data_IF_619957130057
#
_entry.id   IF_619957130057
#
_cell.length_a   1.000
_cell.length_b   1.000
_cell.length_c   1.000
_cell.angle_alpha   90.00
_cell.angle_beta   90.00
_cell.angle_gamma   90.00
#
_symmetry.space_group_name_H-M   'P 1'
#
loop_
_entity.id
_entity.type
_entity.pdbx_description
1 polymer ?
#
# COMPACT_ATOMS: atom_id res chain seq x y z
N UNK A 1 -43.52 -16.18 -9.22
CA UNK A 1 -42.26 -15.18 -9.32
C UNK A 1 -41.77 -14.42 -8.11
N UNK A 2 -40.75 -15.44 -7.53
CA UNK A 2 -40.25 -14.49 -6.48
C UNK A 2 -39.48 -13.19 -6.90
N UNK A 3 -40.26 -12.04 -5.74
CA UNK A 3 -39.19 -10.73 -6.35
C UNK A 3 -38.31 -10.43 -5.99
N UNK A 4 -37.65 -9.94 -6.59
CA UNK A 4 -35.78 -9.37 -5.82
C UNK A 4 -35.71 -9.06 -4.38
N UNK A 5 -37.13 -8.41 -4.00
CA UNK A 5 -37.86 -7.79 -2.70
C UNK A 5 -37.31 -8.65 -1.36
N UNK A 6 -37.90 -9.77 -1.82
CA UNK A 6 -38.06 -11.43 -1.05
C UNK A 6 -37.15 -12.04 -0.61
N UNK A 7 -35.66 -11.26 -0.95
CA UNK A 7 -34.43 -12.85 -0.94
C UNK A 7 -34.13 -12.48 0.64
N UNK A 8 -33.62 -13.43 1.62
CA UNK A 8 -33.76 -13.82 2.74
C UNK A 8 -31.97 -12.74 2.62
N UNK A 9 -32.39 -12.19 4.22
CA UNK A 9 -30.78 -11.51 4.73
C UNK A 9 -29.43 -12.13 4.55
N UNK A 10 -30.00 -13.37 4.63
CA UNK A 10 -28.52 -14.22 4.72
C UNK A 10 -27.93 -14.13 2.76
N UNK A 11 -28.88 -14.69 2.04
CA UNK A 11 -28.74 -14.60 1.11
C UNK A 11 -27.86 -12.90 0.66
N UNK A 12 -29.09 -12.24 0.71
CA UNK A 12 -28.28 -10.62 0.46
C UNK A 12 -27.03 -10.32 1.36
N UNK A 13 -26.60 -10.77 2.49
CA UNK A 13 -25.45 -10.81 2.97
C UNK A 13 -24.37 -11.94 2.09
N UNK A 14 -24.33 -13.30 1.72
CA UNK A 14 -23.46 -13.65 0.66
C UNK A 14 -23.22 -12.97 -0.19
N UNK A 15 -24.41 -12.38 -1.06
CA UNK A 15 -24.28 -12.00 -2.74
C UNK A 15 -23.00 -10.20 -2.38
N UNK A 16 -23.45 -9.57 -1.39
CA UNK A 16 -22.46 -8.18 -0.89
C UNK A 16 -21.43 -8.37 -0.48
N UNK A 17 -21.47 -9.77 -0.24
CA UNK A 17 -19.83 -10.45 0.31
C UNK A 17 -19.13 -11.04 -0.74
N UNK A 18 -20.11 -10.67 -2.30
CA UNK A 18 -18.90 -11.15 -3.51
C UNK A 18 -18.91 -9.90 -4.07
N UNK A 19 -19.34 -8.73 -3.77
CA UNK A 19 -19.52 -7.41 -4.58
C UNK A 19 -18.04 -6.63 -4.12
N UNK A 20 -17.78 -5.30 -4.65
CA UNK A 20 -16.75 -4.71 -5.17
C UNK A 20 -16.73 -3.73 -5.84
N UNK A 21 -16.48 -2.05 -4.98
CA UNK A 21 -16.43 -1.38 -6.13
C UNK A 21 -18.23 -0.66 -6.31
N UNK A 22 -18.10 -0.01 -7.39
CA UNK A 22 -19.48 -0.03 -7.84
C UNK A 22 -20.94 -1.01 -7.97
N UNK A 23 -20.38 -2.11 -8.01
CA UNK A 23 -21.32 -2.88 -7.88
C UNK A 23 -21.76 -3.33 -6.26
N UNK A 24 -21.04 -3.17 -5.16
CA UNK A 24 -21.07 -3.10 -3.82
C UNK A 24 -22.04 -1.86 -3.71
N UNK A 25 -21.53 -0.92 -4.61
CA UNK A 25 -22.05 0.31 -3.97
C UNK A 25 -23.77 0.04 -4.85
N UNK A 26 -24.09 -0.30 -5.53
CA UNK A 26 -25.53 -0.73 -6.87
C UNK A 26 -26.30 -1.35 -5.78
N UNK A 27 -25.95 -2.45 -5.18
CA UNK A 27 -26.53 -3.49 -4.34
C UNK A 27 -27.22 -2.80 -2.99
N UNK A 28 -26.69 -1.53 -2.51
CA UNK A 28 -27.47 -0.78 -1.51
C UNK A 28 -28.69 0.26 -2.26
N UNK A 29 -28.07 0.40 -3.30
CA UNK A 29 -29.25 1.13 -4.20
C UNK A 29 -30.94 0.62 -4.23
N UNK A 30 -30.92 -0.50 -4.76
CA UNK A 30 -31.55 -1.70 -5.28
C UNK A 30 -33.05 -1.44 -4.66
N UNK A 31 -33.13 -1.54 -2.94
CA UNK A 31 -34.19 -1.63 -2.16
C UNK A 31 -33.69 -1.33 -0.70
N UNK A 32 -34.63 -0.88 0.16
CA UNK A 32 -34.71 -0.91 1.90
C UNK A 32 -33.80 -2.00 2.34
N UNK A 33 -34.21 -3.32 1.88
CA UNK A 33 -33.94 -4.45 2.62
C UNK A 33 -32.36 -4.59 2.46
N UNK A 34 -31.58 -4.51 0.65
CA UNK A 34 -30.15 -4.88 0.52
C UNK A 34 -29.55 -3.54 0.87
N UNK A 35 -30.29 -2.46 0.91
CA UNK A 35 -29.69 -1.04 1.47
C UNK A 35 -29.51 -1.28 2.79
N UNK A 36 -30.07 -2.08 3.82
CA UNK A 36 -29.97 -2.60 5.22
C UNK A 36 -28.52 -3.55 5.62
N UNK A 37 -28.59 -4.22 4.52
CA UNK A 37 -27.44 -5.47 4.14
C UNK A 37 -26.36 -4.92 4.58
N UNK A 38 -26.36 -3.71 3.08
CA UNK A 38 -24.77 -3.03 2.74
C UNK A 38 -23.91 -2.36 3.75
N UNK A 39 -24.84 -1.52 4.16
CA UNK A 39 -25.12 -0.16 5.63
C UNK A 39 -24.49 -1.14 7.12
N UNK A 40 -25.56 -2.10 6.93
CA UNK A 40 -24.66 -3.41 8.54
C UNK A 40 -23.22 -4.02 7.92
N UNK A 41 -23.09 -4.29 6.60
CA UNK A 41 -21.43 -4.72 6.39
C UNK A 41 -20.59 -4.50 7.27
N UNK A 42 -19.90 -4.71 8.16
CA UNK A 42 -18.65 -4.95 8.94
C UNK A 42 -17.13 -4.24 7.97
N UNK A 43 -18.01 -4.98 6.62
CA UNK A 43 -16.94 -4.62 5.58
C UNK A 43 -16.86 -3.29 4.59
N UNK A 44 -17.42 -2.67 4.73
CA UNK A 44 -18.39 -1.64 3.86
C UNK A 44 -16.53 -1.24 3.47
N UNK A 45 -15.94 -0.97 4.27
CA UNK A 45 -15.08 0.52 4.78
C UNK A 45 -13.64 -0.91 4.67
N UNK A 46 -13.29 -1.81 4.33
CA UNK A 46 -12.51 -2.47 4.71
C UNK A 46 -11.53 -2.93 3.65
N UNK A 47 -10.43 -2.76 3.83
CA UNK A 47 -9.32 -2.56 2.46
C UNK A 47 -9.52 -3.79 1.97
N UNK A 48 -9.30 -3.94 0.30
CA UNK A 48 -9.53 -5.18 -0.65
C UNK A 48 -7.85 -5.23 -1.25
N UNK A 49 -7.29 -6.20 -0.90
CA UNK A 49 -6.40 -6.77 -1.59
C UNK A 49 -6.01 -6.91 -3.06
N UNK A 50 -5.64 -6.24 -3.73
CA UNK A 50 -5.61 -6.36 -5.06
C UNK A 50 -4.58 -6.78 -5.67
N UNK A 51 -4.40 -8.43 -6.39
CA UNK A 51 -3.22 -9.20 -6.87
C UNK A 51 -3.21 -9.52 -8.10
N UNK A 52 -1.99 -9.21 -9.07
CA UNK A 52 -2.40 -10.28 -9.93
C UNK A 52 -2.13 -11.52 -10.34
N UNK A 53 -2.80 -12.52 -11.05
CA UNK A 53 -2.47 -13.89 -11.08
C UNK A 53 -1.82 -14.28 -12.48
N UNK A 54 -0.85 -14.47 -12.67
CA UNK A 54 0.05 -14.71 -13.83
C UNK A 54 -0.71 -15.96 -14.66
N UNK A 55 -1.05 -16.69 -13.91
CA UNK A 55 -1.70 -18.07 -14.83
C UNK A 55 -2.56 -17.65 -15.57
N UNK A 56 -3.96 -16.86 -15.02
CA UNK A 56 -4.86 -17.20 -15.37
C UNK A 56 -5.09 -15.43 -16.05
N UNK A 57 -4.00 -14.63 -16.14
CA UNK A 57 -3.92 -13.21 -16.81
C UNK A 57 -4.94 -12.31 -15.70
N UNK A 58 -5.29 -12.79 -14.94
CA UNK A 58 -6.29 -12.10 -14.21
C UNK A 58 -6.10 -11.31 -12.57
N UNK A 59 -6.79 -10.19 -13.05
CA UNK A 59 -6.69 -9.23 -11.57
C UNK A 59 -7.99 -9.72 -10.50
N UNK A 60 -7.26 -9.53 -9.13
CA UNK A 60 -7.96 -10.03 -8.09
C UNK A 60 -8.00 -9.59 -7.10
N UNK A 61 -9.39 -9.23 -6.61
CA UNK A 61 -9.89 -8.68 -5.23
C UNK A 61 -9.74 -9.65 -4.36
N UNK A 62 -8.98 -9.88 -3.35
CA UNK A 62 -9.60 -10.51 -2.07
C UNK A 62 -9.99 -9.56 -0.86
N UNK A 63 -11.40 -9.55 -0.55
CA UNK A 63 -11.74 -9.49 1.21
C UNK A 63 -11.99 -10.32 1.62
N UNK A 64 -11.20 -9.90 3.00
CA UNK A 64 -11.01 -11.82 3.82
C UNK A 64 -11.41 -12.76 3.13
N UNK A 65 -12.35 -13.83 3.63
CA UNK A 65 -12.34 -14.99 2.63
C UNK A 65 -12.75 -15.07 1.20
N UNK A 66 -13.36 -13.81 1.11
CA UNK A 66 -14.18 -13.46 -0.23
C UNK A 66 -12.75 -13.23 -1.31
N UNK A 67 -12.54 -14.34 -2.26
CA UNK A 67 -12.17 -13.83 -3.74
C UNK A 67 -12.58 -13.42 -4.84
N UNK A 68 -12.84 -11.83 -5.16
CA UNK A 68 -13.46 -11.94 -6.59
C UNK A 68 -12.71 -11.79 -7.75
N UNK A 69 -12.88 -12.46 -8.87
CA UNK A 69 -11.66 -12.20 -10.02
C UNK A 69 -12.40 -11.11 -11.00
N UNK A 70 -11.54 -10.18 -11.61
CA UNK A 70 -12.00 -9.11 -12.14
C UNK A 70 -10.77 -9.72 -13.38
N UNK A 71 -11.52 -9.58 -14.70
CA UNK A 71 -10.90 -9.50 -16.10
C UNK A 71 -10.58 -8.23 -16.43
N UNK A 72 -9.27 -7.45 -16.11
CA UNK A 72 -9.10 -6.05 -17.03
C UNK A 72 -7.95 -6.10 -17.71
N UNK A 73 -8.18 -5.96 -19.13
CA UNK A 73 -7.49 -6.60 -19.86
C UNK A 73 -6.84 -5.55 -20.36
N UNK A 74 -7.32 -3.94 -19.84
CA UNK A 74 -6.45 -3.36 -20.08
C UNK A 74 -5.00 -2.85 -19.09
N UNK A 75 -5.15 -3.78 -17.73
CA UNK A 75 -3.64 -3.72 -16.98
C UNK A 75 -3.43 -5.13 -17.63
N UNK A 76 -3.00 -5.85 -18.68
CA UNK A 76 -2.25 -6.68 -19.03
C UNK A 76 -1.20 -6.29 -18.85
N UNK A 77 -0.04 -6.91 -18.35
CA UNK A 77 1.47 -6.30 -18.34
C UNK A 77 1.86 -5.02 -17.81
N UNK A 78 0.60 -4.37 -16.67
CA UNK A 78 1.23 -3.17 -15.88
C UNK A 78 1.20 -3.76 -14.74
N UNK A 79 2.41 -3.05 -14.18
CA UNK A 79 2.75 -3.31 -12.63
C UNK A 79 2.43 -1.98 -11.73
N UNK A 80 1.93 -2.46 -10.75
CA UNK A 80 1.89 -1.55 -9.50
C UNK A 80 2.78 -0.95 -9.18
N UNK A 81 2.75 0.11 -9.06
CA UNK A 81 4.01 1.59 -8.57
C UNK A 81 3.59 1.95 -7.28
N UNK A 82 2.38 2.23 -7.10
CA UNK A 82 1.91 2.99 -5.81
C UNK A 82 0.70 3.06 -5.45
N UNK A 83 0.34 2.53 -4.06
CA UNK A 83 -1.59 2.98 -3.87
C UNK A 83 -1.65 3.73 -2.95
N UNK A 84 -2.55 4.70 -3.45
CA UNK A 84 -2.73 5.75 -2.09
C UNK A 84 -4.33 6.20 -2.52
N UNK A 85 -5.10 6.79 -1.56
CA UNK A 85 -6.20 7.80 -1.78
C UNK A 85 -6.99 6.81 -2.90
N UNK A 86 -7.43 5.01 -3.21
CA UNK A 86 -8.05 4.75 -3.74
C UNK A 86 -7.58 4.42 -4.67
N UNK A 87 -6.66 5.50 -5.40
CA UNK A 87 -6.06 5.20 -7.23
C UNK A 87 -4.70 4.24 -6.94
N UNK A 88 -4.49 3.77 -8.07
CA UNK A 88 -3.25 2.91 -8.37
C UNK A 88 -2.36 3.77 -8.96
N UNK A 89 -1.19 3.88 -9.16
CA UNK A 89 -0.26 4.47 -9.58
C UNK A 89 0.52 3.21 -10.57
N UNK A 90 0.19 3.05 -11.91
CA UNK A 90 0.79 1.84 -12.69
C UNK A 90 1.54 2.14 -13.72
N UNK A 91 2.56 1.33 -13.86
CA UNK A 91 3.31 1.29 -15.14
C UNK A 91 3.26 0.04 -16.28
N UNK A 92 3.53 0.71 -17.31
CA UNK A 92 3.24 -0.38 -18.59
C UNK A 92 4.65 -0.62 -19.10
N UNK A 93 5.39 -1.85 -19.90
CA UNK A 93 6.38 -2.63 -20.52
C UNK A 93 7.40 -1.35 -20.79
N UNK A 94 6.46 -0.42 -21.42
CA UNK A 94 6.97 0.86 -21.99
C UNK A 94 7.34 2.04 -20.81
N UNK A 95 7.12 1.62 -19.86
CA UNK A 95 7.38 2.60 -18.47
C UNK A 95 6.70 3.75 -18.98
N UNK A 96 5.67 4.07 -19.72
CA UNK A 96 4.59 5.10 -19.51
C UNK A 96 3.83 4.54 -18.13
N UNK A 97 3.02 6.13 -17.57
CA UNK A 97 2.69 5.38 -16.02
C UNK A 97 1.27 6.34 -16.73
N UNK A 98 -0.05 5.53 -15.51
CA UNK A 98 -1.21 6.10 -15.25
C UNK A 98 -1.78 5.89 -14.24
N UNK A 99 -2.32 6.82 -13.93
CA UNK A 99 -3.35 6.22 -12.43
C UNK A 99 -4.84 5.34 -12.92
N UNK A 100 -5.27 4.50 -12.11
CA UNK A 100 -6.28 3.72 -12.01
C UNK A 100 -7.15 3.71 -11.25
N UNK A 101 -8.89 3.72 -11.01
CA UNK A 101 -9.10 3.44 -9.66
C UNK A 101 -9.59 2.48 -10.02
N UNK A 102 -9.69 0.99 -9.41
CA UNK A 102 -9.98 0.15 -9.69
C UNK A 102 -11.89 -0.16 -9.51
N UNK A 103 -12.25 0.69 -8.44
CA UNK A 103 -13.56 0.75 -7.32
C UNK A 103 -14.38 1.72 -8.67
N UNK A 104 -14.21 2.10 -9.44
CA UNK A 104 -15.09 3.33 -10.50
C UNK A 104 -14.67 3.16 -11.73
N UNK A 105 -13.38 2.41 -11.95
CA UNK A 105 -13.19 2.16 -12.79
C UNK A 105 -12.49 2.97 -13.68
N UNK A 106 -11.80 4.05 -13.17
CA UNK A 106 -11.42 5.60 -13.77
C UNK A 106 -9.97 5.11 -14.03
N UNK A 107 -9.52 5.79 -15.22
CA UNK A 107 -8.27 5.63 -15.43
C UNK A 107 -7.90 7.43 -15.91
N UNK A 108 -6.59 8.03 -15.81
CA UNK A 108 -5.72 8.92 -16.02
C UNK A 108 -4.41 8.42 -16.35
N UNK A 109 -4.18 8.84 -18.05
CA UNK A 109 -3.33 8.38 -18.41
C UNK A 109 -1.83 9.84 -18.23
N UNK A 110 -0.77 9.45 -17.81
CA UNK A 110 0.78 10.16 -17.92
C UNK A 110 1.16 10.49 -19.26
N UNK A 111 0.91 11.47 -20.05
CA UNK A 111 1.78 11.38 -21.49
C UNK A 111 3.22 11.85 -21.60
N UNK A 112 3.75 11.70 -20.31
CA UNK A 112 5.52 12.03 -20.16
C UNK A 112 5.71 10.69 -19.24
N UNK A 113 6.78 10.17 -19.54
CA UNK A 113 7.45 9.48 -18.63
C UNK A 113 8.64 9.42 -17.97
N UNK A 114 9.32 9.32 -17.09
CA UNK A 114 10.67 9.61 -16.56
C UNK A 114 11.80 8.68 -17.40
N UNK A 115 12.66 8.84 -16.80
CA UNK A 115 13.91 8.45 -17.31
C UNK A 115 13.94 6.73 -16.72
N UNK A 116 14.77 5.79 -17.09
CA UNK A 116 14.12 4.49 -17.09
C UNK A 116 15.08 3.77 -15.44
N UNK A 117 14.37 3.30 -15.11
CA UNK A 117 15.29 2.79 -13.87
C UNK A 117 14.52 3.09 -12.16
N UNK A 118 13.30 3.76 -12.39
CA UNK A 118 12.60 3.91 -11.01
C UNK A 118 12.13 3.15 -10.51
N UNK A 119 12.21 2.33 -8.98
CA UNK A 119 11.88 1.48 -8.16
C UNK A 119 10.65 1.70 -7.50
N UNK A 120 10.69 2.69 -7.08
CA UNK A 120 9.79 3.26 -5.46
C UNK A 120 9.24 4.70 -6.18
N UNK A 121 8.06 4.17 -6.32
CA UNK A 121 6.61 5.49 -5.95
C UNK A 121 6.08 5.89 -5.29
N UNK A 122 5.53 7.47 -4.79
CA UNK A 122 4.92 7.51 -4.07
C UNK A 122 3.97 9.07 -4.92
N UNK A 123 2.72 9.42 -4.54
CA UNK A 123 2.08 10.58 -4.78
C UNK A 123 1.02 11.16 -3.21
N UNK A 124 1.22 12.32 -3.63
CA UNK A 124 1.14 13.10 -2.58
C UNK A 124 -0.70 13.36 -1.69
N UNK A 125 -1.61 13.42 -3.40
CA UNK A 125 -3.08 13.37 -3.32
C UNK A 125 -3.69 12.68 -4.40
N UNK A 126 -5.11 12.81 -4.07
CA UNK A 126 -5.75 12.04 -5.44
C UNK A 126 -5.41 12.49 -6.15
N UNK A 127 -4.81 11.62 -7.67
CA UNK A 127 -4.94 11.99 -8.94
C UNK A 127 -5.65 13.17 -9.35
N UNK A 128 -6.59 13.33 -8.77
CA UNK A 128 -7.85 14.80 -9.83
C UNK A 128 -7.30 15.60 -8.76
N UNK A 129 -6.59 16.18 -7.96
CA UNK A 129 -6.24 16.83 -6.93
C UNK A 129 -5.51 18.04 -8.29
N UNK A 130 -5.26 19.28 -7.91
CA UNK A 130 -4.20 19.90 -8.84
C UNK A 130 -2.69 20.01 -8.06
N UNK A 131 -3.03 19.50 -6.65
CA UNK A 131 -1.79 19.42 -5.29
C UNK A 131 -1.57 17.77 -5.82
N UNK A 132 -1.59 17.33 -6.46
CA UNK A 132 -1.43 16.13 -6.61
C UNK A 132 0.50 16.34 -7.55
N UNK A 133 1.24 15.60 -7.14
CA UNK A 133 2.72 15.52 -7.13
C UNK A 133 3.14 13.64 -6.78
N UNK A 134 3.70 13.79 -8.15
CA UNK A 134 4.35 11.99 -7.96
C UNK A 134 6.10 12.02 -8.07
N UNK A 135 6.49 11.22 -7.07
CA UNK A 135 7.77 11.20 -7.01
C UNK A 135 8.31 9.87 -6.96
N UNK A 136 9.28 9.85 -7.95
CA UNK A 136 9.83 8.62 -7.99
C UNK A 136 10.79 8.44 -7.32
N UNK A 137 11.76 7.40 -6.74
CA UNK A 137 12.87 6.81 -6.40
C UNK A 137 13.96 5.84 -6.88
N UNK A 138 14.98 5.80 -7.09
CA UNK A 138 16.07 4.55 -7.12
C UNK A 138 17.08 4.79 -6.40
N UNK A 139 18.01 4.01 -5.91
CA UNK A 139 19.39 4.35 -5.86
C UNK A 139 20.18 3.27 -7.20
N UNK A 140 21.57 3.57 -7.34
CA UNK A 140 22.16 3.89 -8.36
C UNK A 140 23.72 3.68 -7.84
N UNK A 141 24.46 2.78 -7.96
CA UNK A 141 25.79 2.45 -7.88
C UNK A 141 26.96 2.80 -8.86
N UNK A 142 27.92 4.48 -8.65
CA UNK A 142 28.62 4.32 -9.32
C UNK A 142 30.12 3.90 -8.62
N UNK A 143 31.01 3.35 -9.02
CA UNK A 143 31.65 3.19 -8.07
C UNK A 143 31.36 2.33 -6.66
N UNK A 144 31.94 2.96 -5.25
CA UNK A 144 31.48 2.53 -3.82
C UNK A 144 30.52 3.81 -3.53
N UNK A 145 29.83 4.86 -4.30
CA UNK A 145 28.64 5.79 -4.03
C UNK A 145 27.60 4.96 -4.51
N UNK A 146 26.55 5.20 -3.23
CA UNK A 146 25.34 5.11 -3.55
C UNK A 146 24.86 6.47 -3.96
N UNK A 147 23.99 6.94 -4.78
CA UNK A 147 23.24 7.89 -5.80
C UNK A 147 22.04 7.66 -5.48
N UNK A 148 20.97 9.10 -5.02
CA UNK A 148 19.44 8.36 -4.91
C UNK A 148 19.10 8.80 -6.53
N UNK A 149 18.74 8.41 -7.32
CA UNK A 149 17.52 9.23 -8.21
C UNK A 149 16.31 9.90 -7.78
N UNK A 150 16.25 10.97 -7.68
CA UNK A 150 14.53 11.13 -7.71
C UNK A 150 14.42 11.90 -8.79
N UNK A 151 12.88 11.39 -9.73
CA UNK A 151 11.66 12.46 -10.74
C UNK A 151 10.23 12.90 -9.67
N UNK A 152 10.49 13.97 -9.82
CA UNK A 152 8.87 14.42 -9.52
C UNK A 152 8.64 14.66 -11.16
N UNK A 153 7.13 14.79 -10.89
CA UNK A 153 6.20 15.45 -11.95
C UNK A 153 5.08 15.65 -10.60
N UNK A 154 4.82 17.28 -11.05
CA UNK A 154 3.59 18.40 -10.48
C UNK A 154 2.14 17.92 -11.81
N UNK A 155 1.07 18.07 -10.55
CA UNK A 155 0.01 18.23 -11.68
C UNK A 155 -0.04 19.20 -12.85
N UNK A 156 -0.57 18.85 -14.17
CA UNK A 156 -0.67 19.43 -15.32
C UNK A 156 0.74 19.51 -16.10
N UNK A 157 2.13 19.16 -15.41
CA UNK A 157 3.00 19.24 -16.32
C UNK A 157 3.65 17.62 -17.39
N UNK A 158 4.02 18.58 -18.08
CA UNK A 158 4.46 18.05 -19.29
C UNK A 158 6.03 16.96 -19.34
N UNK A 159 6.99 17.42 -18.15
CA UNK A 159 8.00 17.24 -17.65
C UNK A 159 8.29 16.73 -16.78
N UNK A 160 9.24 15.65 -16.59
CA UNK A 160 10.05 15.21 -15.33
C UNK A 160 11.58 16.00 -14.69
N UNK A 161 11.11 16.68 -13.88
CA UNK A 161 12.16 16.86 -13.10
C UNK A 161 13.06 15.95 -12.46
N UNK A 162 14.04 15.62 -13.36
CA UNK A 162 15.18 14.69 -12.37
C UNK A 162 16.52 15.48 -11.85
N UNK A 163 16.28 14.79 -10.68
CA UNK A 163 17.68 15.03 -9.74
C UNK A 163 18.40 14.00 -9.07
N UNK A 164 19.54 14.07 -8.81
CA UNK A 164 20.96 13.51 -8.47
C UNK A 164 21.28 13.48 -6.63
N UNK A 165 21.06 12.82 -5.95
CA UNK A 165 21.39 12.46 -4.71
C UNK A 165 22.30 12.07 -3.87
N UNK A 166 23.00 12.24 -3.12
CA UNK A 166 24.17 11.17 -2.35
C UNK A 166 24.52 12.22 -1.21
N UNK A 167 24.79 11.30 0.20
CA UNK A 167 25.09 11.18 0.87
C UNK A 167 26.75 11.14 1.24
N UNK A 168 27.84 12.25 1.28
CA UNK A 168 28.77 11.76 1.40
C UNK A 168 29.46 10.78 1.95
N UNK A 169 28.94 10.35 2.86
CA UNK A 169 29.67 8.86 3.59
C UNK A 169 28.29 8.19 4.02
N UNK A 170 27.28 8.27 3.37
CA UNK A 170 26.56 6.81 4.16
C UNK A 170 26.16 6.77 2.48
N UNK A 171 25.99 5.24 2.45
CA UNK A 171 25.33 4.40 1.35
C UNK A 171 23.99 4.10 1.54
N UNK A 172 23.03 5.12 1.43
CA UNK A 172 21.92 4.62 0.82
C UNK A 172 21.11 3.82 0.20
N UNK A 173 20.69 2.84 0.39
CA UNK A 173 20.09 2.21 -0.70
C UNK A 173 18.19 2.31 -0.56
N UNK A 174 17.69 2.87 -1.38
CA UNK A 174 16.63 2.78 -0.75
C UNK A 174 15.95 1.20 -0.82
N UNK A 175 14.77 1.53 -0.16
CA UNK A 175 13.88 0.15 0.34
C UNK A 175 12.41 0.11 -0.72
N UNK A 176 12.13 -0.94 -0.89
CA UNK A 176 10.98 -1.76 -1.95
C UNK A 176 9.51 -0.80 -1.19
N UNK A 177 9.38 -0.77 0.21
CA UNK A 177 8.34 -0.02 0.99
C UNK A 177 7.89 1.39 0.35
N UNK A 178 6.98 1.76 0.16
CA UNK A 178 6.17 2.83 -0.01
C UNK A 178 6.81 3.98 0.95
N UNK A 179 7.27 4.96 0.05
CA UNK A 179 7.73 6.16 0.98
C UNK A 179 6.21 6.72 1.71
N UNK A 180 6.66 7.75 2.57
CA UNK A 180 5.13 8.38 3.65
C UNK A 180 5.83 9.96 3.42
N UNK A 181 4.56 10.57 3.55
CA UNK A 181 4.52 12.21 3.11
C UNK A 181 4.20 12.05 5.18
N UNK A 182 4.73 13.29 5.41
CA UNK A 182 4.65 13.53 6.82
C UNK A 182 5.11 14.56 7.03
N UNK A 183 4.52 15.97 7.78
CA UNK A 183 4.83 16.74 8.25
C UNK A 183 5.67 17.87 7.28
N UNK A 184 4.98 18.06 5.43
CA UNK A 184 5.54 18.25 4.48
C UNK A 184 6.78 17.55 3.87
N UNK A 185 7.30 16.69 4.32
CA UNK A 185 8.81 16.05 3.65
C UNK A 185 8.25 14.56 3.24
N UNK A 186 8.83 14.00 2.44
CA UNK A 186 9.00 12.58 1.90
C UNK A 186 9.78 11.88 3.18
N UNK A 187 9.56 10.49 3.44
CA UNK A 187 10.29 10.13 4.40
C UNK A 187 9.96 8.18 3.92
N UNK A 188 11.36 8.12 3.57
CA UNK A 188 12.11 6.89 2.65
C UNK A 188 12.48 5.83 4.03
N UNK A 189 12.34 4.68 3.86
CA UNK A 189 12.93 3.86 4.40
C UNK A 189 14.60 3.45 4.03
N UNK A 190 15.59 2.77 4.10
CA UNK A 190 16.55 2.28 3.50
C UNK A 190 16.44 0.67 4.02
N UNK A 191 17.06 -0.18 2.89
CA UNK A 191 17.16 -1.88 3.17
C UNK A 191 17.58 -2.29 4.53
N UNK A 192 18.21 -1.74 5.30
CA UNK A 192 19.35 -1.72 6.45
C UNK A 192 18.27 -0.77 7.47
N UNK A 193 17.03 -0.19 7.43
CA UNK A 193 16.36 0.63 8.67
C UNK A 193 17.04 2.12 8.75
N UNK A 194 17.93 2.70 7.77
CA UNK A 194 17.77 4.21 7.79
C UNK A 194 16.81 4.82 7.22
N UNK A 195 16.78 5.73 7.65
CA UNK A 195 15.60 6.91 7.30
C UNK A 195 15.89 7.78 6.63
N UNK A 196 15.73 8.22 5.08
CA UNK A 196 16.34 9.22 4.45
C UNK A 196 14.83 10.17 4.67
N UNK A 197 14.99 11.60 4.35
CA UNK A 197 14.02 12.88 4.24
C UNK A 197 14.25 13.10 3.20
N UNK A 198 12.71 13.56 1.90
CA UNK A 198 13.18 14.45 0.91
C UNK A 198 11.35 15.55 0.87
N UNK A 199 12.08 16.75 0.76
CA UNK A 199 11.86 18.18 0.80
C UNK A 199 11.19 18.38 -0.31
N UNK A 200 10.34 18.41 -0.91
CA UNK A 200 9.71 18.47 -2.74
C UNK A 200 10.23 20.22 -2.79
N UNK A 201 10.03 20.96 -2.06
CA UNK A 201 9.81 22.44 -2.14
C UNK A 201 11.33 22.63 -2.52
N UNK A 202 12.23 21.99 -1.48
CA UNK A 202 14.14 22.11 -2.15
C UNK A 202 14.45 21.32 -3.21
N UNK A 203 13.74 20.79 -4.07
CA UNK A 203 13.80 20.15 -5.21
C UNK A 203 15.32 20.40 -6.19
N UNK A 204 16.10 19.76 -6.08
CA UNK A 204 17.55 19.91 -7.16
C UNK A 204 18.55 20.86 -6.10
N UNK A 205 18.01 21.33 -4.79
CA UNK A 205 19.25 21.65 -3.65
C UNK A 205 19.65 20.85 -2.89
N UNK A 206 20.92 20.73 -2.35
CA UNK A 206 21.76 19.74 -1.65
C UNK A 206 20.52 19.41 -0.22
N UNK A 207 20.35 20.21 0.24
CA UNK A 207 19.55 20.31 1.32
C UNK A 207 17.89 19.87 1.13
N UNK A 208 17.68 19.39 0.19
CA UNK A 208 16.55 18.89 -0.08
C UNK A 208 16.57 17.13 0.53
N UNK A 209 17.61 16.42 0.57
CA UNK A 209 17.63 15.15 0.95
C UNK A 209 18.83 14.76 1.99
N UNK A 210 18.33 14.44 3.03
CA UNK A 210 18.83 14.23 4.26
C UNK A 210 18.85 12.91 4.57
N UNK A 211 19.62 11.99 5.20
CA UNK A 211 20.10 10.66 5.25
C UNK A 211 20.19 10.77 6.74
N UNK A 212 19.45 9.99 7.57
CA UNK A 212 19.51 9.21 8.90
C UNK A 212 20.10 8.40 9.05
N UNK A 213 21.07 7.72 9.44
CA UNK A 213 21.59 6.29 9.70
C UNK A 213 21.96 5.69 10.96
N UNK A 214 21.70 4.44 11.43
CA UNK A 214 21.91 3.89 12.59
C UNK A 214 20.41 4.18 13.45
N UNK A 215 19.42 4.00 12.42
CA UNK A 215 17.96 4.49 13.08
C UNK A 215 17.50 3.18 14.29
N UNK A 216 18.19 2.44 13.87
CA UNK A 216 18.02 0.95 14.68
C UNK A 216 19.22 0.62 15.78
N UNK A 217 18.92 0.48 17.05
CA UNK A 217 20.04 0.58 18.27
C UNK A 217 20.80 -0.71 17.85
N UNK A 218 20.30 -1.56 17.92
CA UNK A 218 20.78 -3.07 17.34
C UNK A 218 21.12 -3.49 16.38
N UNK A 219 22.79 -3.12 15.82
CA UNK A 219 23.15 -3.50 14.22
C UNK A 219 23.17 -4.88 13.61
N UNK A 220 23.11 -5.72 14.74
CA UNK A 220 23.10 -7.54 14.43
C UNK A 220 21.83 -7.58 13.38
N UNK A 221 20.94 -6.74 13.94
CA UNK A 221 19.24 -7.16 12.84
C UNK A 221 19.78 -6.50 11.69
N UNK A 222 20.23 -5.38 11.61
CA UNK A 222 20.01 -4.41 10.30
C UNK A 222 20.70 -5.34 9.25
N UNK A 223 21.44 -6.55 8.95
CA UNK A 223 21.77 -7.39 8.04
C UNK A 223 20.64 -8.27 7.75
N UNK A 224 20.06 -8.24 8.24
CA UNK A 224 18.77 -9.32 7.94
C UNK A 224 17.40 -8.77 7.92
N UNK A 225 17.60 -7.79 7.66
CA UNK A 225 16.39 -7.71 7.41
C UNK A 225 16.28 -7.67 5.83
N UNK A 226 14.49 -8.46 5.96
CA UNK A 226 13.96 -8.49 4.41
C UNK A 226 12.83 -8.29 3.92
N UNK A 227 12.18 -7.63 4.56
CA UNK A 227 10.84 -6.76 4.05
C UNK A 227 10.84 -4.90 5.28
N UNK A 228 10.46 -4.51 4.90
CA UNK A 228 9.98 -3.14 5.42
C UNK A 228 9.02 -2.44 5.48
N UNK A 229 7.92 -2.22 5.67
CA UNK A 229 6.81 -1.73 5.31
C UNK A 229 6.85 -0.16 6.10
N UNK A 230 7.13 1.40 5.59
CA UNK A 230 6.90 2.40 6.68
C UNK A 230 5.50 2.58 6.27
N UNK A 231 4.82 3.09 7.23
CA UNK A 231 3.84 3.48 7.18
C UNK A 231 2.57 4.53 8.28
N UNK A 232 1.80 4.73 8.45
CA UNK A 232 1.37 5.96 9.26
C UNK A 232 -0.03 4.66 9.91
N UNK A 233 -0.59 5.24 11.36
CA UNK A 233 -1.97 4.65 11.73
C UNK A 233 -2.58 5.90 10.91
N UNK A 234 -4.07 5.68 10.98
CA UNK A 234 -4.92 6.32 11.13
C UNK A 234 -5.71 6.98 12.29
N UNK A 235 -5.57 8.62 12.67
CA UNK A 235 -6.00 9.15 13.83
C UNK A 235 -4.46 9.20 14.92
N UNK A 236 -3.38 8.33 14.34
CA UNK A 236 -1.97 8.70 15.01
C UNK A 236 -0.89 9.63 13.65
N UNK A 237 -1.84 10.64 13.55
CA UNK A 237 -0.57 11.01 12.20
C UNK A 237 0.12 11.59 12.42
N UNK A 238 0.45 12.25 13.74
CA UNK A 238 1.77 12.84 14.23
C UNK A 238 3.06 11.70 14.56
N UNK A 239 2.67 10.01 13.79
CA UNK A 239 3.31 9.45 14.33
C UNK A 239 4.06 8.26 12.67
N UNK A 240 4.92 8.03 12.75
CA UNK A 240 5.69 7.04 11.35
C UNK A 240 5.72 5.86 12.29
N UNK A 241 5.44 4.84 11.66
CA UNK A 241 6.00 3.28 12.14
C UNK A 241 6.24 2.31 11.29
N UNK A 242 7.35 1.69 11.31
CA UNK A 242 7.79 0.08 10.85
C UNK A 242 7.51 -0.72 11.17
N UNK A 243 7.15 -1.86 10.17
CA UNK A 243 7.21 -3.09 10.36
C UNK A 243 8.24 -3.63 9.81
N UNK A 244 9.64 -4.38 10.14
CA UNK A 244 10.08 -4.96 9.37
C UNK A 244 10.21 -6.70 10.32
N UNK A 245 10.52 -7.07 8.86
CA UNK A 245 10.93 -8.68 8.63
C UNK A 245 11.99 -9.20 8.52
N UNK A 246 12.41 -9.57 9.94
CA UNK A 246 14.12 -9.92 10.12
C UNK A 246 13.89 -11.73 10.17
N UNK A 247 15.51 -12.08 9.88
CA UNK A 247 15.69 -13.67 9.99
C UNK A 247 14.53 -14.43 9.44
N UNK A 248 14.91 -14.88 8.06
CA UNK A 248 13.57 -15.51 6.57
C UNK A 248 12.42 -15.14 7.57
N UNK A 249 11.50 -14.06 7.86
CA UNK A 249 10.94 -13.84 8.25
C UNK A 249 9.93 -14.15 9.05
N UNK A 250 10.85 -15.24 9.88
CA UNK A 250 10.66 -15.75 11.42
C UNK A 250 10.51 -14.96 12.66
N UNK A 251 10.93 -13.13 12.22
CA UNK A 251 10.34 -12.32 12.88
C UNK A 251 9.70 -11.39 12.79
N UNK A 252 8.76 -10.76 12.99
CA UNK A 252 8.16 -9.44 13.13
C UNK A 252 8.26 -8.36 13.75
N UNK A 253 8.70 -7.45 13.45
CA UNK A 253 9.32 -6.64 14.53
C UNK A 253 8.37 -4.87 14.52
N UNK A 254 7.42 -4.40 14.81
CA UNK A 254 6.85 -3.53 15.03
C UNK A 254 7.82 -2.07 15.49
N UNK A 255 8.09 -1.10 14.69
CA UNK A 255 8.88 0.07 15.76
C UNK A 255 7.91 1.34 15.31
N UNK A 256 8.16 2.16 16.25
CA UNK A 256 7.71 3.67 16.40
C UNK A 256 9.06 4.36 15.73
N UNK A 257 8.77 5.14 15.38
CA UNK A 257 9.65 6.41 15.33
C UNK A 257 10.03 7.44 16.20
N UNK A 258 10.85 7.95 16.55
CA UNK A 258 11.20 9.23 16.80
C UNK A 258 11.97 10.27 16.24
N UNK A 259 11.03 11.19 16.25
CA UNK A 259 11.52 12.00 15.48
C UNK A 259 12.74 13.18 15.84
N UNK A 260 12.49 13.52 17.03
CA UNK A 260 13.86 14.66 17.90
C UNK A 260 14.84 13.68 18.17
N UNK A 261 15.25 12.24 17.78
CA UNK A 261 16.21 11.36 18.09
C UNK A 261 16.58 10.53 16.78
N UNK A 262 15.87 10.72 15.47
CA UNK A 262 15.58 9.90 14.26
C UNK A 262 15.84 8.66 14.87
N UNK A 263 15.32 8.05 15.82
CA UNK A 263 15.36 6.58 15.64
C UNK A 263 14.35 5.45 15.74
N UNK A 264 14.70 4.37 15.70
CA UNK A 264 13.47 3.59 16.06
C UNK A 264 13.46 3.03 16.85
N UNK A 265 12.22 2.90 17.97
CA UNK A 265 11.53 2.33 19.41
C UNK A 265 10.90 1.31 19.13
N UNK A 266 11.38 0.37 19.38
CA UNK A 266 10.65 -1.50 19.12
C UNK A 266 9.61 -1.03 20.00
N UNK A 267 8.50 -1.21 19.73
CA UNK A 267 6.92 -1.53 20.37
C UNK A 267 6.59 -2.98 20.47
N UNK A 268 5.87 -3.32 21.54
CA UNK A 268 5.49 -4.91 21.72
C UNK A 268 3.98 -5.61 20.78
N UNK A 269 3.69 -4.24 21.08
CA UNK A 269 2.01 -5.06 19.73
C UNK A 269 1.54 -3.41 18.94
N UNK A 270 0.46 -3.53 18.59
CA UNK A 270 -0.25 -2.24 18.21
C UNK A 270 -1.98 -2.25 19.04
N UNK A 271 -1.91 -2.85 19.85
CA UNK A 271 -3.35 -2.82 20.99
C UNK A 271 -4.27 -2.99 19.73
N UNK A 272 -5.61 -2.26 19.88
CA UNK A 272 -7.07 -2.15 19.12
C UNK A 272 -6.64 -1.92 18.05
N UNK A 273 -5.51 -1.80 17.46
CA UNK A 273 -5.13 -1.47 15.74
C UNK A 273 -5.06 -2.66 14.80
N UNK A 274 -5.31 -2.60 13.54
CA UNK A 274 -5.12 -3.78 12.78
C UNK A 274 -4.25 -2.77 11.52
N UNK A 275 -3.15 -3.53 10.93
CA UNK A 275 -2.26 -3.42 9.55
C UNK A 275 -2.52 -4.24 8.37
N UNK A 276 -2.02 -2.85 7.79
CA UNK A 276 -2.49 -3.65 6.17
C UNK A 276 -1.26 -3.28 5.29
N UNK A 277 -0.29 -4.14 5.57
CA UNK A 277 0.91 -4.26 4.64
C UNK A 277 1.54 -4.52 3.37
N UNK A 278 1.58 -3.71 2.05
CA UNK A 278 2.14 -4.26 1.28
C UNK A 278 3.26 -3.52 0.59
N UNK A 279 4.08 -4.10 -0.37
CA UNK A 279 4.86 -3.18 -0.90
C UNK A 279 4.35 -1.71 -1.24
N UNK A 280 3.62 -1.83 -1.82
CA UNK A 280 3.24 -0.42 -3.00
C UNK A 280 2.07 0.33 -1.80
N UNK A 281 1.64 -0.12 -1.05
CA UNK A 281 0.82 0.62 0.03
C UNK A 281 0.49 -0.35 1.29
N UNK A 282 1.19 0.68 2.45
CA UNK A 282 1.01 0.44 3.96
C UNK A 282 0.44 1.31 5.08
N UNK A 283 -0.54 0.84 5.51
CA UNK A 283 -1.45 1.71 6.30
C UNK A 283 -1.73 0.98 7.57
N UNK A 284 -1.91 1.76 8.55
CA UNK A 284 -2.86 1.24 10.01
C UNK A 284 -3.86 2.13 10.18
N UNK A 285 -5.02 1.19 11.03
CA UNK A 285 -6.11 1.91 11.48
C UNK A 285 -7.01 1.12 12.85
N UNK A 286 -7.82 1.37 13.30
CA UNK A 286 -8.73 0.93 14.53
C UNK A 286 -9.08 -0.59 13.98
N UNK A 287 -9.52 -1.03 14.70
CA UNK A 287 -10.06 -2.26 13.94
C UNK A 287 -11.41 -2.66 14.19
N UNK A 288 -12.31 -2.42 13.01
CA UNK A 288 -13.52 -2.58 13.31
C UNK A 288 -14.05 -3.59 13.75
N UNK A 289 -13.40 -4.89 14.39
CA UNK A 289 -14.20 -5.93 15.07
C UNK A 289 -12.81 -6.12 15.78
N UNK A 290 -12.87 -6.93 17.26
CA UNK A 290 -12.26 -7.30 18.14
C UNK A 290 -11.43 -8.42 18.04
N UNK A 291 -12.07 -9.37 16.74
CA UNK A 291 -10.94 -10.12 16.64
C UNK A 291 -9.97 -9.78 15.77
N UNK A 292 -10.17 -8.66 14.82
CA UNK A 292 -8.96 -8.16 14.21
C UNK A 292 -8.13 -7.22 14.52
N UNK A 293 -8.20 -7.02 15.72
CA UNK A 293 -7.02 -6.23 16.33
C UNK A 293 -5.60 -6.92 16.63
N UNK A 294 -4.88 -6.28 16.73
CA UNK A 294 -3.40 -6.63 17.30
C UNK A 294 -2.94 -7.74 16.12
N UNK A 295 -3.21 -7.32 14.77
CA UNK A 295 -2.92 -7.86 13.57
C UNK A 295 -2.47 -7.26 12.09
N UNK A 296 -1.27 -8.05 11.46
CA UNK A 296 -1.15 -7.58 10.37
C UNK A 296 -1.14 -8.67 9.44
N UNK A 297 -2.01 -7.66 8.29
CA UNK A 297 -2.45 -8.61 6.94
C UNK A 297 -1.59 -8.11 6.39
N UNK A 298 -0.63 -9.06 5.23
CA UNK A 298 0.23 -9.74 4.34
C UNK A 298 -0.60 -9.63 2.95
N UNK A 299 0.44 -9.60 1.94
CA UNK A 299 -0.27 -10.20 0.73
C UNK A 299 0.26 -11.97 0.62
N UNK A 300 -0.02 -12.67 1.77
CA UNK A 300 0.15 -14.02 2.31
C UNK A 300 -1.12 -15.04 1.81
N UNK A 301 -0.39 -15.93 1.18
CA UNK A 301 -1.77 -16.97 1.29
C UNK A 301 -0.99 -18.37 1.87
N UNK A 302 -1.74 -19.18 2.58
CA UNK A 302 -1.47 -20.70 2.90
C UNK A 302 -2.96 -21.27 1.62
N UNK A 303 -2.11 -22.14 1.29
CA UNK A 303 -3.13 -22.56 0.08
C UNK A 303 -3.91 -21.85 -0.70
N UNK A 304 -5.32 -21.53 -0.24
CA UNK A 304 -6.20 -20.53 -0.62
C UNK A 304 -6.77 -19.47 0.31
N UNK A 305 -6.55 -19.74 1.61
CA UNK A 305 -7.20 -18.82 2.47
C UNK A 305 -5.72 -17.91 2.89
N UNK A 306 -6.06 -16.44 3.16
CA UNK A 306 -5.54 -15.42 3.70
C UNK A 306 -4.70 -15.53 5.09
N UNK A 307 -3.56 -15.23 4.80
CA UNK A 307 -3.12 -15.21 6.29
C UNK A 307 -2.71 -14.25 7.34
N UNK A 308 -2.68 -13.91 8.06
CA UNK A 308 -2.50 -12.84 9.59
C UNK A 308 -1.17 -13.16 10.20
N UNK A 309 -0.42 -12.46 10.49
CA UNK A 309 0.50 -12.34 11.94
C UNK A 309 -0.52 -11.55 13.24
N UNK A 310 0.10 -12.16 13.97
CA UNK A 310 -0.68 -12.26 15.27
C UNK A 310 0.52 -11.73 16.65
N UNK A 311 0.32 -10.56 16.48
CA UNK A 311 1.31 -9.93 18.12
C UNK A 311 0.90 -10.26 19.31
N UNK A 312 -0.39 -11.15 19.33
CA UNK A 312 -0.66 -11.73 20.73
C UNK A 312 -0.09 -13.36 20.68
N UNK A 313 0.24 -13.43 19.45
CA UNK A 313 0.85 -15.23 20.01
C UNK A 313 1.88 -15.11 18.84
N UNK A 314 2.67 -14.31 18.34
CA UNK A 314 3.96 -14.29 17.57
C UNK A 314 3.90 -15.02 16.83
N UNK A 315 2.62 -15.02 15.91
CA UNK A 315 2.53 -16.55 15.07
C UNK A 315 1.98 -15.91 13.82
N UNK A 316 2.24 -16.46 12.73
CA UNK A 316 1.07 -16.46 11.32
C UNK A 316 -0.13 -17.41 11.49
N UNK A 317 -1.44 -16.85 11.67
CA UNK A 317 -2.56 -17.97 11.40
C UNK A 317 -3.06 -17.73 9.61
N UNK A 318 -4.16 -18.21 9.36
CA UNK A 318 -4.95 -18.31 8.24
C UNK A 318 -6.54 -17.95 8.64
N UNK A 319 -7.30 -17.56 7.82
CA UNK A 319 -8.53 -17.20 8.30
C UNK A 319 -9.18 -18.36 8.62
N UNK A 320 -8.97 -19.63 8.22
CA UNK A 320 -9.80 -20.52 8.41
C UNK A 320 -9.74 -21.42 9.15
N UNK A 321 -8.54 -21.31 10.06
CA UNK A 321 -7.78 -21.22 11.04
C UNK A 321 -7.08 -22.82 11.30
N UNK A 322 -7.20 -23.39 10.11
CA UNK A 322 -6.67 -24.68 9.84
C UNK A 322 -4.71 -24.58 9.55
N UNK A 323 -4.69 -23.27 9.92
CA UNK A 323 -2.71 -23.28 10.00
C UNK A 323 -2.33 -21.84 10.92
N UNK A 324 -1.31 -22.19 11.58
CA UNK A 324 -0.62 -21.99 12.26
C UNK A 324 1.17 -21.61 12.11
N UNK A 325 1.72 -20.86 12.23
CA UNK A 325 3.49 -21.21 12.19
C UNK A 325 3.90 -19.76 12.48
N UNK A 326 5.44 -20.43 13.44
CA UNK A 326 5.95 -19.23 13.51
C UNK A 326 7.08 -18.63 12.48
N UNK A 327 6.77 -18.73 11.82
CA UNK A 327 7.86 -18.79 9.91
C UNK A 327 6.58 -18.46 8.76
N UNK A 328 7.12 -18.02 7.99
CA UNK A 328 6.35 -18.16 6.61
C UNK A 328 6.44 -19.12 5.37
N UNK A 329 7.29 -20.31 5.74
CA UNK A 329 8.05 -21.28 4.70
C UNK A 329 7.01 -21.67 3.99
N UNK A 330 5.65 -22.21 4.26
CA UNK A 330 4.69 -22.78 3.62
C UNK A 330 3.71 -21.53 3.09
N UNK A 331 4.23 -20.44 3.46
CA UNK A 331 3.42 -19.28 2.83
C UNK A 331 3.91 -18.49 1.90
N UNK A 332 2.51 -19.14 0.95
CA UNK A 332 2.43 -18.40 -0.70
C UNK A 332 2.44 -16.49 -0.57
N UNK A 333 3.84 -16.09 -1.07
CA UNK A 333 4.00 -14.67 -0.65
C UNK A 333 3.49 -14.02 -2.18
N UNK A 334 2.78 -12.92 -2.06
CA UNK A 334 2.25 -12.35 -3.99
C UNK A 334 3.47 -10.62 -3.63
N UNK A 335 4.01 -10.98 -4.49
CA UNK A 335 5.26 -9.93 -4.58
C UNK A 335 4.33 -8.99 -5.56
N UNK A 336 3.29 -8.82 -6.36
CA UNK A 336 2.73 -8.10 -6.89
C UNK A 336 1.34 -7.65 -6.95
N UNK A 337 0.89 -7.58 -5.38
CA UNK A 337 0.37 -7.17 -4.43
C UNK A 337 -0.29 -5.90 -3.57
N UNK A 338 -1.43 -5.60 -3.94
CA UNK A 338 -1.31 -4.14 -3.31
C UNK A 338 -2.87 -3.83 -2.13
N UNK A 339 -2.67 -3.92 -0.83
CA UNK A 339 -3.64 -3.22 0.16
C UNK A 339 -4.41 -1.72 -0.98
N UNK A 340 -5.69 -1.85 -0.95
CA UNK A 340 -6.95 -0.53 -1.52
C UNK A 340 -7.52 -0.22 -0.72
N UNK A 341 -7.51 0.95 0.11
CA UNK A 341 -8.46 1.29 0.69
C UNK A 341 -9.94 2.06 -0.41
N UNK A 342 -11.19 1.26 -0.26
CA UNK A 342 -12.10 1.98 -0.75
C UNK A 342 -11.98 3.71 -0.92
N UNK A 343 -12.44 4.07 -1.53
CA UNK A 343 -12.16 6.01 -1.45
C UNK A 343 -13.76 6.47 -0.84
N UNK A 344 -13.75 7.05 0.01
CA UNK A 344 -15.01 7.08 1.13
C UNK A 344 -15.62 8.15 -0.13
N UNK A 345 -17.24 7.34 -0.23
CA UNK A 345 -18.19 7.68 -1.36
C UNK A 345 -18.47 8.68 -1.23
N UNK A 346 -18.03 9.73 -0.87
CA UNK A 346 -18.75 11.07 -0.44
C UNK A 346 -18.35 12.15 -1.67
N UNK A 347 -18.00 11.73 -2.72
CA UNK A 347 -17.46 12.43 -3.42
C UNK A 347 -17.94 11.81 -4.81
N UNK A 348 -19.09 11.99 -5.78
CA UNK A 348 -19.59 11.90 -6.47
C UNK A 348 -18.52 12.04 -7.47
N UNK A 349 -17.33 11.69 -8.22
CA UNK A 349 -17.01 12.52 -9.29
C UNK A 349 -17.47 12.08 -10.38
N UNK A 350 -17.91 13.43 -11.11
CA UNK A 350 -18.59 13.35 -12.37
C UNK A 350 -17.86 12.69 -13.41
N UNK A 351 -18.97 12.04 -14.68
CA UNK A 351 -18.40 10.93 -15.26
C UNK A 351 -17.81 11.27 -16.62
N UNK A 352 -16.99 12.49 -16.31
CA UNK A 352 -15.80 13.13 -17.44
C UNK A 352 -14.73 12.20 -17.44
N UNK A 353 -14.04 12.19 -18.90
CA UNK A 353 -12.81 12.47 -19.02
C UNK A 353 -11.89 13.10 -18.23
N UNK A 354 -11.22 12.64 -17.37
CA UNK A 354 -10.46 12.71 -16.26
C UNK A 354 -8.84 13.41 -17.28
N UNK A 355 -8.63 14.10 -17.35
CA UNK A 355 -7.07 14.65 -17.52
C UNK A 355 -6.17 14.81 -16.51
N UNK A 356 -5.27 14.79 -16.29
CA UNK A 356 -3.64 15.27 -16.12
C UNK A 356 -3.37 16.57 -16.12
N UNK A 357 -4.17 16.97 -17.43
CA UNK A 357 -3.17 18.28 -18.32
C UNK A 357 -5.12 18.99 -17.91
#
# INVERSE_FOLDING_TARGET
>A
MMDWADLSGDLLSFIHSKLVGEAAHNFGLVCRSWRAVATASPYRYSPCLMHYTKRNRLWNFSQFDSCIHMHLSYLENADIRCSNFGWLLMSRVNHTLFFFDPFNNQKIELLCKPSHGYTTFCFSHPPTSPDCVIVGFVTIYEGDKAIVKICVLTHGSDTWEERRYKHPKIKFRVSRGAPVFHRGLIYLSSVKGDVATFDIKKHGCKTAWVVNNKCLKDYRYNKEIKEHFLFKIRGEEEALFCVMLVNEERNVKLYRFSEPRMKWKLEKDIGDKVLHLSYYSSSGDTAHLKCMANRIYFPRFHVDSAVYYSFATGMYHSHNGHFSSTNSYDIKRLDFATWIMPASTTESSSRGILTWF
#
